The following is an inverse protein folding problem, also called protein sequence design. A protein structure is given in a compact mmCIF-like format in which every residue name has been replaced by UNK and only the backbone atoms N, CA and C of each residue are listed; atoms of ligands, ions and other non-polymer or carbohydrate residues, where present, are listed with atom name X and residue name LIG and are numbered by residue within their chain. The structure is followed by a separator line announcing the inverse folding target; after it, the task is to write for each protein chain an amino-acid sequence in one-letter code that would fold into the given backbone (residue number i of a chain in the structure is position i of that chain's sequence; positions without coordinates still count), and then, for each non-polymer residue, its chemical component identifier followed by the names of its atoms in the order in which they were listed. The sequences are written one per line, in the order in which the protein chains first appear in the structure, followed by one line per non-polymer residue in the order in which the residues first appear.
data_IF_834329487727
#
_entry.id   IF_834329487727
#
_cell.length_a   1.000
_cell.length_b   1.000
_cell.length_c   1.000
_cell.angle_alpha   90.00
_cell.angle_beta   90.00
_cell.angle_gamma   90.00
#
_symmetry.space_group_name_H-M   'P 1'
#
loop_
_entity.id
_entity.type
_entity.pdbx_description
1 polymer ?
#
# COMPACT_ATOMS: atom_id res chain seq x y z
N UNK A 1 13.23 -56.79 -24.07
CA UNK A 1 12.85 -55.54 -24.60
C UNK A 1 11.97 -54.89 -22.90
N UNK A 2 12.75 -54.04 -22.37
CA UNK A 2 12.37 -53.15 -20.91
C UNK A 2 11.51 -52.54 -22.02
N UNK A 3 10.18 -52.21 -21.46
CA UNK A 3 9.51 -51.13 -21.87
C UNK A 3 9.60 -49.81 -21.42
N UNK A 4 10.20 -48.89 -21.49
CA UNK A 4 10.11 -47.31 -20.82
C UNK A 4 8.78 -47.09 -20.65
N UNK A 5 8.68 -46.81 -19.47
CA UNK A 5 7.36 -45.97 -19.12
C UNK A 5 7.68 -44.36 -18.87
N UNK A 6 6.68 -43.82 -19.65
CA UNK A 6 6.63 -42.43 -20.09
C UNK A 6 7.13 -42.06 -18.53
N UNK A 7 7.71 -41.01 -18.52
CA UNK A 7 8.26 -40.40 -17.03
C UNK A 7 6.85 -38.72 -17.05
N UNK A 8 5.87 -38.86 -17.06
CA UNK A 8 5.32 -37.86 -16.64
C UNK A 8 6.03 -36.77 -16.03
N UNK A 9 6.27 -35.78 -16.38
CA UNK A 9 6.84 -34.88 -16.11
C UNK A 9 6.11 -34.21 -14.46
N UNK A 10 6.64 -34.08 -13.69
CA UNK A 10 6.22 -33.74 -12.30
C UNK A 10 5.94 -32.14 -12.41
N UNK A 11 4.80 -32.45 -12.06
CA UNK A 11 3.86 -31.09 -12.04
C UNK A 11 4.87 -29.71 -11.82
N UNK A 12 5.49 -29.88 -11.03
CA UNK A 12 6.69 -28.44 -10.56
C UNK A 12 7.66 -28.19 -11.18
N UNK A 13 8.34 -28.85 -12.50
CA UNK A 13 8.85 -28.50 -13.40
C UNK A 13 8.77 -27.91 -15.29
N UNK A 14 7.38 -27.84 -15.23
CA UNK A 14 6.77 -27.39 -16.81
C UNK A 14 6.63 -25.96 -16.64
N UNK A 15 7.20 -25.34 -17.91
CA UNK A 15 7.01 -23.98 -18.32
C UNK A 15 5.88 -23.07 -17.26
N UNK A 16 4.99 -23.83 -17.38
CA UNK A 16 3.90 -23.36 -16.16
C UNK A 16 4.01 -22.83 -15.22
N UNK A 17 4.81 -23.76 -14.55
CA UNK A 17 5.11 -23.05 -12.94
C UNK A 17 5.99 -22.04 -13.19
N UNK A 18 7.01 -21.73 -14.24
CA UNK A 18 7.43 -20.59 -14.50
C UNK A 18 7.06 -19.48 -14.73
N UNK A 19 6.01 -19.73 -15.66
CA UNK A 19 5.19 -19.00 -15.92
C UNK A 19 4.05 -18.44 -14.56
N UNK A 20 3.42 -18.96 -13.90
CA UNK A 20 2.86 -18.73 -12.70
C UNK A 20 4.03 -17.97 -12.00
N UNK A 21 4.84 -18.42 -11.77
CA UNK A 21 5.62 -17.43 -10.67
C UNK A 21 5.80 -16.54 -11.03
N UNK A 22 6.62 -16.20 -12.46
CA UNK A 22 6.57 -14.98 -12.84
C UNK A 22 5.23 -13.97 -12.89
N UNK A 23 3.95 -14.39 -13.12
CA UNK A 23 3.34 -13.57 -12.85
C UNK A 23 2.77 -13.13 -11.74
N UNK A 24 3.24 -13.76 -10.55
CA UNK A 24 2.76 -14.30 -9.54
C UNK A 24 3.92 -12.65 -8.77
N UNK A 25 4.96 -12.99 -9.01
CA UNK A 25 5.96 -11.75 -9.10
C UNK A 25 6.28 -10.57 -9.86
N UNK A 26 5.55 -10.48 -11.07
CA UNK A 26 4.97 -9.18 -11.35
C UNK A 26 3.77 -8.34 -10.64
N UNK A 27 2.74 -9.30 -10.68
CA UNK A 27 1.55 -8.28 -9.88
C UNK A 27 2.38 -8.15 -8.47
N UNK A 28 3.29 -8.63 -7.48
CA UNK A 28 3.64 -8.06 -6.57
C UNK A 28 4.97 -7.37 -6.52
N UNK A 29 5.45 -7.01 -7.39
CA UNK A 29 6.24 -6.08 -7.62
C UNK A 29 5.62 -4.55 -8.16
N UNK A 30 4.40 -4.40 -8.92
CA UNK A 30 3.26 -3.81 -8.89
C UNK A 30 2.44 -3.26 -7.79
N UNK A 31 2.25 -4.28 -6.61
CA UNK A 31 1.44 -4.22 -5.78
C UNK A 31 2.57 -3.10 -4.93
N UNK A 32 3.53 -3.22 -4.97
CA UNK A 32 4.65 -2.67 -3.49
C UNK A 32 4.81 -1.58 -4.41
N UNK A 33 5.15 -1.10 -5.64
CA UNK A 33 4.80 0.11 -6.23
C UNK A 33 3.85 0.85 -5.92
N UNK A 34 2.23 0.20 -5.77
CA UNK A 34 1.50 1.26 -5.95
C UNK A 34 0.90 1.44 -4.19
N UNK A 35 1.40 0.59 -3.59
CA UNK A 35 1.36 0.56 -1.70
C UNK A 35 2.31 1.49 -1.35
N UNK A 36 3.24 1.59 -1.58
CA UNK A 36 3.97 2.54 -0.96
C UNK A 36 3.79 4.04 -0.74
N UNK A 37 3.69 4.83 -1.59
CA UNK A 37 3.07 5.78 -1.98
C UNK A 37 1.56 6.00 -1.48
N UNK A 38 0.71 5.01 -1.03
CA UNK A 38 -0.75 4.74 -0.76
C UNK A 38 -0.47 4.63 0.41
N UNK A 39 0.29 4.03 1.73
CA UNK A 39 0.21 4.24 2.74
C UNK A 39 1.30 5.08 3.25
N UNK A 40 2.29 6.02 2.55
CA UNK A 40 2.91 7.09 2.98
C UNK A 40 1.77 8.09 2.86
N UNK A 41 0.90 8.31 2.09
CA UNK A 41 -0.24 9.86 2.18
C UNK A 41 -1.21 9.31 3.56
N UNK A 42 -1.51 7.77 3.28
CA UNK A 42 -2.30 7.83 4.77
C UNK A 42 -1.48 7.95 6.11
N UNK A 43 -0.52 8.04 6.58
CA UNK A 43 0.31 8.15 7.53
C UNK A 43 0.06 9.91 7.47
N UNK A 44 0.21 10.56 6.31
CA UNK A 44 0.43 11.97 6.01
C UNK A 44 -0.96 12.81 6.73
N UNK A 45 -2.01 12.42 6.03
CA UNK A 45 -3.24 12.57 6.19
C UNK A 45 -3.45 12.50 7.67
N UNK A 46 -3.35 11.02 8.13
CA UNK A 46 -3.56 11.00 9.44
C UNK A 46 -3.20 11.82 10.30
N UNK A 47 -1.50 12.05 10.31
CA UNK A 47 -0.73 13.30 10.76
C UNK A 47 -1.85 14.91 10.98
N UNK A 48 -1.94 14.95 9.40
CA UNK A 48 -2.46 16.34 9.34
C UNK A 48 -3.75 16.52 9.90
N UNK A 49 -4.28 15.69 9.93
CA UNK A 49 -5.60 15.32 10.60
C UNK A 49 -5.72 15.76 12.14
N UNK A 50 -4.68 15.15 13.05
CA UNK A 50 -4.36 15.34 14.20
C UNK A 50 -3.46 17.29 14.09
N UNK A 51 -2.71 17.15 13.68
CA UNK A 51 -2.01 18.88 13.50
C UNK A 51 -3.44 19.98 13.53
N UNK A 52 -4.03 19.45 12.85
CA UNK A 52 -5.59 20.18 12.58
C UNK A 52 -6.18 20.51 13.65
N UNK A 53 -6.64 19.27 14.44
CA UNK A 53 -6.83 19.53 15.77
C UNK A 53 -5.83 20.36 17.05
N UNK A 54 -5.01 20.22 16.93
CA UNK A 54 -3.93 20.56 17.99
C UNK A 54 -3.58 22.41 17.31
N UNK A 55 -4.26 22.86 16.01
CA UNK A 55 -4.26 24.08 15.60
C UNK A 55 -5.46 24.97 16.03
N UNK A 56 -6.71 24.04 15.77
CA UNK A 56 -7.71 24.61 16.66
C UNK A 56 -7.71 24.85 17.95
N UNK A 57 -7.26 23.87 19.03
CA UNK A 57 -6.86 24.30 20.54
C UNK A 57 -5.77 25.29 20.38
N UNK A 58 -5.27 25.53 19.79
CA UNK A 58 -4.08 26.44 19.77
C UNK A 58 -4.29 27.87 19.72
N UNK A 59 -5.83 28.01 18.92
CA UNK A 59 -6.09 29.01 18.06
C UNK A 59 -7.11 29.04 19.42
N UNK A 60 -8.22 28.82 20.47
CA UNK A 60 -8.93 28.89 21.38
C UNK A 60 -8.01 28.84 22.40
N UNK A 61 -6.81 28.81 22.58
CA UNK A 61 -5.84 29.55 23.47
C UNK A 61 -5.63 30.54 23.12
N UNK A 62 -5.12 31.41 22.18
CA UNK A 62 -4.66 32.64 21.92
C UNK A 62 -5.80 33.46 21.72
N UNK A 63 -6.91 33.18 22.40
CA UNK A 63 -7.99 34.37 22.26
C UNK A 63 -8.15 34.08 24.41
N UNK A 64 -7.79 33.35 24.91
CA UNK A 64 -7.73 33.82 26.25
C UNK A 64 -6.61 34.18 26.69
N UNK A 65 -6.39 35.07 27.52
CA UNK A 65 -5.40 35.95 27.64
C UNK A 65 -4.56 35.66 28.89
N UNK A 66 -5.03 34.56 29.71
CA UNK A 66 -4.14 34.35 30.58
C UNK A 66 -4.46 32.37 30.67
N UNK A 67 -3.32 31.72 29.78
CA UNK A 67 -3.50 30.59 29.88
C UNK A 67 -2.82 29.60 31.29
N UNK A 68 -2.37 30.66 32.18
CA UNK A 68 -2.84 30.14 33.58
C UNK A 68 -3.59 30.23 34.43
N UNK A 69 -4.90 30.46 33.62
CA UNK A 69 -5.82 29.93 34.54
C UNK A 69 -7.08 29.55 33.75
N UNK A 70 -6.55 28.49 33.20
CA UNK A 70 -7.76 27.66 32.50
C UNK A 70 -7.49 26.55 32.94
N UNK A 71 -8.84 25.75 33.41
CA UNK A 71 -9.16 24.70 34.32
C UNK A 71 -8.46 23.53 33.68
N UNK A 72 -8.22 22.42 34.64
CA UNK A 72 -7.16 21.93 34.32
C UNK A 72 -8.55 20.77 33.36
N UNK A 73 -9.24 20.77 33.81
CA UNK A 73 -10.27 19.91 32.16
C UNK A 73 -10.85 20.12 31.46
N UNK A 74 -10.38 21.96 31.18
CA UNK A 74 -10.44 21.78 29.45
C UNK A 74 -9.08 21.33 28.58
N UNK A 75 -7.93 21.97 29.30
CA UNK A 75 -6.60 21.27 28.81
C UNK A 75 -7.00 19.46 28.36
N UNK A 76 -7.00 18.89 29.42
CA UNK A 76 -6.91 17.40 29.59
C UNK A 76 -8.61 16.59 28.81
N UNK A 77 -9.19 17.85 27.82
CA UNK A 77 -9.81 17.25 27.85
C UNK A 77 -9.60 17.67 26.12
N UNK A 78 -8.88 18.58 25.49
CA UNK A 78 -8.74 19.17 24.09
C UNK A 78 -7.15 18.29 23.86
N UNK A 79 -6.55 17.75 24.89
CA UNK A 79 -5.13 16.54 24.99
C UNK A 79 -5.63 15.47 24.94
N UNK A 80 -6.75 15.23 25.29
CA UNK A 80 -7.74 13.81 25.32
C UNK A 80 -8.39 13.50 23.61
N UNK A 81 -8.88 14.44 23.39
CA UNK A 81 -9.41 14.60 21.63
C UNK A 81 -8.42 14.95 20.86
N UNK A 82 -7.16 15.65 21.11
CA UNK A 82 -6.11 15.82 19.96
C UNK A 82 -5.64 14.37 20.09
N UNK A 83 -5.65 13.93 21.11
CA UNK A 83 -4.48 12.42 21.40
C UNK A 83 -3.48 12.48 21.54
N UNK A 84 -2.95 13.64 21.75
CA UNK A 84 -1.46 14.63 21.91
C UNK A 84 -1.31 14.50 23.68
N UNK A 85 0.47 14.05 23.75
CA UNK A 85 0.64 14.09 25.21
C UNK A 85 0.87 15.22 25.74
N UNK A 86 1.63 16.33 24.49
CA UNK A 86 1.67 17.55 24.72
C UNK A 86 1.37 18.69 23.08
N UNK A 87 1.13 19.98 23.84
CA UNK A 87 1.31 20.97 22.35
C UNK A 87 1.78 22.48 23.16
N UNK A 88 3.31 22.41 21.97
CA UNK A 88 3.81 23.26 22.47
C UNK A 88 3.48 24.06 21.08
N UNK A 89 3.26 25.76 21.18
CA UNK A 89 3.32 26.69 20.71
C UNK A 89 4.30 27.48 20.46
N UNK A 90 4.48 27.86 19.07
CA UNK A 90 5.56 28.85 19.24
C UNK A 90 5.08 30.24 18.11
N UNK A 91 5.44 30.99 18.53
CA UNK A 91 4.88 32.27 17.93
C UNK A 91 6.13 33.74 18.14
N UNK A 92 6.52 34.57 16.77
CA UNK A 92 7.49 35.71 17.10
C UNK A 92 8.46 35.40 18.03
N UNK A 93 9.18 34.51 17.86
CA UNK A 93 10.61 34.22 18.65
C UNK A 93 10.85 34.07 20.31
N UNK A 94 9.61 33.71 20.57
CA UNK A 94 8.78 33.35 21.90
C UNK A 94 8.69 31.95 21.61
N UNK A 95 9.18 30.99 22.65
CA UNK A 95 8.54 29.65 22.82
C UNK A 95 7.90 29.36 24.22
N UNK A 96 6.49 29.45 23.57
CA UNK A 96 5.45 29.11 24.77
C UNK A 96 5.39 27.47 25.25
N UNK A 97 6.02 26.91 25.58
CA UNK A 97 6.04 25.71 25.94
C UNK A 97 4.75 25.33 26.96
N UNK A 98 3.60 24.66 26.26
CA UNK A 98 2.63 24.38 27.11
C UNK A 98 2.57 22.63 27.22
N UNK A 99 3.32 22.63 28.26
CA UNK A 99 4.01 21.04 28.91
C UNK A 99 2.87 20.54 29.72
N UNK A 100 2.46 18.67 29.48
CA UNK A 100 1.49 18.77 30.66
C UNK A 100 2.15 18.09 31.91
N UNK A 101 1.85 19.27 32.86
CA UNK A 101 3.05 18.83 34.36
C UNK A 101 2.33 17.18 34.32
N UNK A 102 3.77 16.29 34.60
CA UNK A 102 3.70 15.00 34.66
C UNK A 102 4.06 14.05 33.31
N UNK A 103 4.57 14.62 32.36
CA UNK A 103 5.18 13.40 31.40
C UNK A 103 6.32 13.78 31.03
N UNK A 104 7.77 12.99 31.55
CA UNK A 104 8.78 13.15 31.13
C UNK A 104 9.06 13.39 29.38
N UNK A 105 9.97 14.21 28.98
CA UNK A 105 9.94 14.24 28.03
C UNK A 105 10.63 12.91 27.04
N UNK A 106 10.47 12.17 26.34
CA UNK A 106 10.66 10.78 25.87
C UNK A 106 12.20 10.91 25.50
N UNK A 107 12.82 10.03 25.34
CA UNK A 107 14.58 10.07 25.28
C UNK A 107 14.55 9.73 23.59
N UNK A 108 13.38 9.34 23.05
CA UNK A 108 13.75 9.05 21.36
C UNK A 108 13.06 10.13 20.71
N UNK A 109 13.04 11.02 20.38
CA UNK A 109 12.31 12.28 19.04
C UNK A 109 12.44 11.37 17.72
N UNK A 110 11.46 10.74 16.92
CA UNK A 110 11.54 11.16 15.63
C UNK A 110 10.50 12.03 15.13
N UNK A 111 11.08 13.18 14.22
CA UNK A 111 10.39 14.21 14.21
C UNK A 111 9.63 14.15 12.73
N UNK A 112 8.58 13.98 12.46
CA UNK A 112 7.71 14.49 11.94
C UNK A 112 7.58 16.05 10.98
N UNK A 113 8.43 16.24 10.11
CA UNK A 113 7.91 17.65 9.39
C UNK A 113 7.03 17.77 8.73
N UNK A 114 5.80 18.33 8.94
CA UNK A 114 4.92 17.98 7.89
C UNK A 114 4.77 19.55 6.76
N UNK A 115 5.99 20.00 6.89
CA UNK A 115 5.91 21.42 6.10
C UNK A 115 7.40 20.48 4.79
N UNK A 116 7.91 19.30 5.25
CA UNK A 116 8.41 19.12 3.58
C UNK A 116 7.54 18.08 3.09
N UNK A 117 7.11 17.91 1.87
CA UNK A 117 6.12 16.71 1.10
C UNK A 117 7.30 16.07 0.29
N UNK A 118 7.89 15.95 0.53
CA UNK A 118 8.91 15.04 -0.38
C UNK A 118 8.54 13.57 -0.27
N UNK A 119 8.39 12.83 -2.24
CA UNK A 119 7.68 11.52 -1.53
C UNK A 119 8.60 10.65 -1.28
N UNK A 120 10.38 10.62 -1.59
CA UNK A 120 10.98 9.98 -0.45
C UNK A 120 11.17 9.95 0.61
N UNK A 121 11.13 11.04 0.85
CA UNK A 121 10.66 10.97 2.56
C UNK A 121 10.02 10.74 3.57
N UNK A 122 8.47 11.18 2.58
CA UNK A 122 7.44 10.35 2.81
C UNK A 122 7.01 8.89 3.05
N UNK A 123 7.44 8.35 1.83
CA UNK A 123 7.90 6.93 2.00
C UNK A 123 8.43 6.03 3.02
N UNK A 124 9.76 7.00 3.07
CA UNK A 124 10.80 6.61 4.24
C UNK A 124 9.73 6.28 5.68
N UNK A 125 9.65 7.75 6.14
CA UNK A 125 9.00 7.90 7.46
C UNK A 125 8.05 6.78 7.42
N UNK A 126 7.08 6.48 6.63
CA UNK A 126 5.98 5.23 6.67
C UNK A 126 6.56 3.85 6.55
N UNK A 127 7.54 3.47 5.62
CA UNK A 127 8.10 2.36 5.95
C UNK A 127 8.79 2.37 7.23
N UNK A 128 9.66 3.43 7.90
CA UNK A 128 10.41 2.84 9.19
C UNK A 128 8.80 2.88 10.71
N UNK A 129 8.05 3.47 10.05
CA UNK A 129 7.04 3.43 11.06
C UNK A 129 6.12 2.41 11.36
N UNK A 130 6.14 1.48 10.10
CA UNK A 130 5.49 0.14 9.72
C UNK A 130 6.48 -1.02 10.41
N UNK A 131 7.94 -0.86 10.21
CA UNK A 131 8.78 -1.86 10.96
C UNK A 131 9.20 -1.67 12.31
N UNK A 132 9.67 -0.54 12.60
CA UNK A 132 10.01 0.08 13.63
C UNK A 132 9.71 0.83 14.54
N UNK A 133 8.25 0.85 14.40
CA UNK A 133 7.54 2.53 15.27
C UNK A 133 6.63 1.59 16.00
N UNK A 134 6.58 1.11 17.38
CA UNK A 134 5.92 0.57 18.57
C UNK A 134 6.03 1.57 19.69
N UNK A 135 6.98 2.31 20.40
CA UNK A 135 6.73 2.50 21.36
C UNK A 135 7.51 3.92 21.46
N UNK A 136 7.53 4.49 20.43
CA UNK A 136 8.41 5.79 20.50
C UNK A 136 7.03 6.82 20.54
N UNK A 137 7.62 8.20 20.63
CA UNK A 137 6.96 9.31 20.74
C UNK A 137 7.35 10.06 19.09
N UNK A 138 6.16 10.43 18.66
CA UNK A 138 6.68 11.05 17.22
C UNK A 138 6.07 13.02 17.70
N UNK A 139 7.36 13.52 17.06
CA UNK A 139 6.77 15.26 17.14
C UNK A 139 6.54 15.44 15.68
N UNK A 140 4.86 15.90 16.02
CA UNK A 140 4.57 16.45 14.62
C UNK A 140 4.70 18.05 14.64
N UNK A 141 5.27 18.36 13.75
CA UNK A 141 5.38 20.05 13.48
C UNK A 141 4.75 20.52 12.33
N UNK A 142 4.07 21.38 12.65
CA UNK A 142 3.42 22.10 11.15
C UNK A 142 2.94 23.80 11.50
N UNK A 143 2.99 24.43 10.78
CA UNK A 143 2.50 25.85 10.47
C UNK A 143 1.27 26.14 10.62
N UNK A 144 0.73 26.78 11.42
CA UNK A 144 -0.70 27.83 11.51
C UNK A 144 -0.92 28.01 10.34
N UNK A 145 -2.24 27.90 9.25
CA UNK A 145 -2.73 28.65 8.25
C UNK A 145 -3.10 30.04 8.69
N UNK A 146 -2.92 30.81 7.83
CA UNK A 146 -2.39 32.44 7.76
C UNK A 146 -1.73 33.06 9.24
N UNK A 147 -0.85 32.19 10.05
CA UNK A 147 -0.11 33.16 11.38
C UNK A 147 1.64 32.53 10.83
N UNK A 148 2.87 33.02 11.22
CA UNK A 148 4.03 32.57 11.21
C UNK A 148 4.08 31.82 12.39
N UNK A 149 3.19 31.43 13.24
CA UNK A 149 3.30 30.22 14.70
C UNK A 149 3.43 28.82 14.32
N UNK A 150 4.17 28.35 14.63
CA UNK A 150 4.14 26.95 14.71
C UNK A 150 3.42 26.25 15.99
N UNK A 151 3.10 24.98 15.71
CA UNK A 151 2.55 24.05 16.46
C UNK A 151 3.44 22.69 16.43
N UNK A 152 3.57 22.38 17.22
CA UNK A 152 4.62 21.00 17.71
C UNK A 152 3.67 19.96 18.21
N UNK A 153 3.33 19.06 17.90
CA UNK A 153 1.97 18.05 18.52
C UNK A 153 3.23 16.79 18.99
N UNK A 154 3.03 16.15 20.37
CA UNK A 154 3.67 14.93 20.70
C UNK A 154 2.72 13.85 20.73
N UNK A 155 2.44 13.08 20.22
CA UNK A 155 1.58 12.29 20.33
C UNK A 155 2.42 10.46 19.84
N UNK A 156 1.68 9.71 20.52
CA UNK A 156 1.96 8.19 20.47
C UNK A 156 2.34 7.55 19.13
N UNK A 157 3.35 7.01 18.71
CA UNK A 157 3.33 6.08 17.72
C UNK A 157 1.82 4.91 17.56
N UNK A 158 2.26 4.35 18.66
CA UNK A 158 1.46 3.01 18.49
C UNK A 158 -0.20 3.18 17.38
N UNK A 159 -0.66 4.12 18.33
CA UNK A 159 -1.91 4.12 17.30
C UNK A 159 -1.78 4.57 15.58
N UNK A 160 -1.38 5.07 15.62
CA UNK A 160 -0.55 5.71 13.73
C UNK A 160 -0.38 4.04 13.59
N UNK A 161 0.61 3.41 13.95
CA UNK A 161 1.19 1.97 13.73
C UNK A 161 -0.20 1.11 13.30
N UNK A 162 -1.00 1.18 14.56
CA UNK A 162 -2.47 0.14 14.67
C UNK A 162 -3.29 0.38 13.44
N UNK A 163 -3.46 1.51 12.96
CA UNK A 163 -4.42 2.11 11.57
C UNK A 163 -3.53 1.87 10.48
N UNK A 164 -2.55 1.93 10.71
CA UNK A 164 -1.63 1.79 9.27
C UNK A 164 -1.23 -0.07 9.17
N UNK A 165 -1.40 -0.85 10.09
CA UNK A 165 -1.61 -1.87 9.61
C UNK A 165 -2.59 -2.29 9.46
N UNK A 166 -3.52 -1.55 9.81
CA UNK A 166 -5.63 -2.15 9.57
C UNK A 166 -5.39 -2.09 8.12
N UNK A 167 -4.95 -0.32 7.93
CA UNK A 167 -4.86 0.02 6.21
C UNK A 167 -3.97 -0.76 5.54
N UNK A 168 -2.95 -1.51 5.75
CA UNK A 168 -2.09 -2.19 4.81
C UNK A 168 -3.05 -3.56 4.41
N UNK A 169 -3.48 -4.20 5.53
CA UNK A 169 -4.27 -5.35 5.52
C UNK A 169 -5.86 -5.24 4.42
N UNK A 170 -6.08 -3.92 4.50
CA UNK A 170 -7.65 -4.19 4.02
C UNK A 170 -7.13 -3.82 2.24
N UNK A 171 -5.62 -2.71 2.09
CA UNK A 171 -5.10 -2.67 0.66
C UNK A 171 -4.45 -4.25 0.21
N UNK A 172 -3.90 -4.72 0.82
CA UNK A 172 -3.83 -6.40 0.50
C UNK A 172 -4.61 -7.19 0.05
N UNK A 173 -5.80 -7.45 0.86
CA UNK A 173 -6.83 -7.67 0.94
C UNK A 173 -7.91 -7.28 -0.65
N UNK A 174 -8.21 -6.11 -1.06
CA UNK A 174 -8.71 -5.63 -1.70
C UNK A 174 -7.39 -5.94 -3.20
N UNK A 175 -6.40 -5.62 -3.07
CA UNK A 175 -5.56 -5.83 -3.94
C UNK A 175 -5.79 -7.40 -4.87
N UNK A 176 -5.36 -8.12 -3.63
CA UNK A 176 -5.40 -9.79 -3.86
C UNK A 176 -6.84 -10.22 -4.53
N UNK A 177 -7.98 -9.95 -4.20
CA UNK A 177 -9.72 -9.83 -4.97
C UNK A 177 -9.26 -9.23 -6.29
N UNK A 178 -8.62 -8.04 -7.05
CA UNK A 178 -8.64 -7.68 -7.87
C UNK A 178 -7.64 -8.42 -8.83
N UNK A 179 -6.70 -8.83 -8.35
CA UNK A 179 -5.35 -9.79 -8.90
C UNK A 179 -6.70 -10.88 -9.36
N UNK A 180 -7.08 -11.40 -8.16
CA UNK A 180 -7.57 -12.65 -8.69
C UNK A 180 -8.82 -12.55 -9.64
N UNK A 181 -9.45 -11.81 -9.91
CA UNK A 181 -10.37 -11.56 -10.85
C UNK A 181 -9.78 -11.00 -12.13
N UNK A 182 -8.59 -10.22 -12.06
CA UNK A 182 -7.93 -9.84 -13.27
C UNK A 182 -7.36 -10.97 -14.26
N UNK A 183 -6.49 -11.83 -13.44
CA UNK A 183 -5.48 -13.16 -13.19
C UNK A 183 -6.81 -14.19 -14.14
N UNK A 184 -7.93 -14.38 -13.33
CA UNK A 184 -9.36 -14.88 -14.09
C UNK A 184 -9.90 -14.73 -15.02
N UNK A 185 -10.03 -13.29 -15.93
CA UNK A 185 -10.36 -12.79 -16.86
C UNK A 185 -9.28 -13.44 -18.10
N UNK A 186 -7.83 -12.81 -18.00
CA UNK A 186 -6.99 -13.18 -18.81
C UNK A 186 -6.89 -14.38 -19.17
N UNK A 187 -7.25 -15.74 -17.96
CA UNK A 187 -6.52 -16.82 -18.32
C UNK A 187 -7.83 -17.67 -19.11
N UNK A 188 -9.35 -16.69 -19.52
CA UNK A 188 -10.18 -17.30 -19.67
C UNK A 188 -10.12 -16.66 -21.21
N UNK A 189 -9.71 -15.62 -21.84
CA UNK A 189 -9.58 -14.68 -23.01
C UNK A 189 -8.64 -15.78 -23.97
N UNK A 190 -6.97 -15.97 -22.68
CA UNK A 190 -5.83 -16.51 -23.36
C UNK A 190 -6.36 -17.93 -23.41
N UNK A 191 -7.14 -18.82 -22.80
CA UNK A 191 -7.37 -19.98 -23.15
C UNK A 191 -8.73 -20.57 -24.33
N UNK A 192 -9.06 -19.67 -24.29
CA UNK A 192 -10.36 -19.48 -25.58
C UNK A 192 -9.71 -19.25 -27.00
N UNK A 193 -8.96 -18.25 -26.71
CA UNK A 193 -8.49 -16.86 -28.20
C UNK A 193 -6.87 -17.87 -28.56
N UNK A 194 -6.00 -18.20 -27.43
CA UNK A 194 -4.68 -18.57 -27.96
C UNK A 194 -4.51 -20.05 -27.96
N UNK A 195 -4.95 -20.50 -26.19
CA UNK A 195 -4.00 -21.96 -26.02
C UNK A 195 -5.26 -22.87 -26.87
N UNK A 196 -6.51 -23.04 -26.75
CA UNK A 196 -7.27 -23.89 -27.55
C UNK A 196 -6.77 -24.29 -28.76
N UNK A 197 -7.09 -23.22 -29.81
CA UNK A 197 -6.73 -23.30 -30.62
C UNK A 197 -5.05 -23.80 -31.47
N UNK A 198 -4.35 -23.47 -31.06
CA UNK A 198 -2.42 -23.87 -30.98
C UNK A 198 -2.29 -24.99 -30.68
N UNK A 199 -3.21 -25.67 -29.32
CA UNK A 199 -3.31 -26.92 -29.24
C UNK A 199 -4.31 -27.97 -30.24
N UNK A 200 -5.12 -27.32 -30.77
CA UNK A 200 -5.83 -27.80 -31.87
C UNK A 200 -4.59 -28.02 -33.64
N UNK A 201 -4.46 -27.11 -33.65
CA UNK A 201 -3.10 -26.84 -34.92
C UNK A 201 -2.28 -28.08 -34.88
N UNK A 202 -1.37 -28.18 -33.45
CA UNK A 202 -0.73 -29.40 -32.71
C UNK A 202 -0.77 -30.45 -33.19
N UNK A 203 -2.29 -30.77 -32.69
CA UNK A 203 -2.71 -32.05 -32.78
C UNK A 203 -2.91 -32.57 -33.91
N UNK A 204 -3.63 -31.65 -35.19
CA UNK A 204 -3.46 -31.83 -36.22
C UNK A 204 -2.19 -31.99 -37.41
N UNK A 205 -1.53 -31.26 -36.47
CA UNK A 205 0.00 -31.57 -37.43
C UNK A 205 0.58 -32.60 -36.81
N UNK A 206 0.19 -32.93 -35.73
CA UNK A 206 0.55 -34.55 -35.21
C UNK A 206 0.08 -35.55 -36.27
N UNK A 207 -0.95 -35.35 -35.90
CA UNK A 207 -2.17 -36.66 -37.14
C UNK A 207 -1.48 -36.90 -38.15
N UNK A 208 -1.73 -35.71 -38.82
CA UNK A 208 -1.18 -35.72 -40.56
C UNK A 208 0.10 -36.13 -40.54
N UNK A 209 1.21 -35.81 -39.58
CA UNK A 209 2.20 -36.58 -39.53
C UNK A 209 2.62 -38.27 -39.17
N UNK A 210 1.19 -38.86 -38.42
CA UNK A 210 1.57 -40.07 -38.60
C UNK A 210 0.69 -40.71 -39.64
N UNK A 211 -0.49 -39.97 -40.41
CA UNK A 211 -0.97 -40.47 -41.56
C UNK A 211 -1.09 -39.36 -42.92
N UNK A 212 0.05 -38.93 -43.30
CA UNK A 212 0.14 -38.49 -44.21
C UNK A 212 -1.14 -38.25 -45.98
N UNK A 213 -1.19 -39.42 -45.68
CA UNK A 213 -1.78 -39.68 -46.85
C UNK A 213 -3.43 -39.82 -46.94
N UNK A 214 -3.81 -39.52 -45.52
CA UNK A 214 -5.34 -39.80 -44.64
C UNK A 214 -5.80 -38.46 -45.30
N UNK A 215 -6.60 -37.99 -46.25
CA UNK A 215 -7.61 -36.95 -46.47
C UNK A 215 -8.60 -36.54 -45.60
N UNK A 216 -8.76 -37.79 -44.97
CA UNK A 216 -9.93 -36.97 -43.74
C UNK A 216 -9.29 -36.31 -42.64
N UNK A 217 -8.02 -36.43 -42.72
CA UNK A 217 -7.63 -35.13 -41.46
C UNK A 217 -7.45 -33.99 -41.71
N UNK A 218 -7.47 -33.23 -43.20
CA UNK A 218 -7.67 -32.17 -43.15
C UNK A 218 -9.21 -31.85 -42.73
N UNK A 219 -9.19 -30.68 -41.84
CA UNK A 219 -10.20 -30.17 -41.48
C UNK A 219 -10.40 -29.06 -41.75
N UNK A 220 -12.05 -28.96 -42.08
CA UNK A 220 -12.16 -26.58 -42.82
C UNK A 220 -11.78 -25.96 -41.84
N UNK A 221 -11.42 -24.97 -42.26
CA UNK A 221 -11.09 -23.84 -41.69
C UNK A 221 -11.69 -23.42 -40.95
N UNK A 222 -11.75 -22.73 -39.51
CA UNK A 222 -12.44 -22.18 -38.58
C UNK A 222 -12.90 -20.42 -39.26
N UNK A 223 -14.22 -20.22 -39.04
CA UNK A 223 -14.43 -18.82 -39.47
C UNK A 223 -13.96 -17.54 -38.89
N UNK A 224 -12.29 -18.05 -38.50
CA UNK A 224 -11.33 -16.78 -37.62
C UNK A 224 -10.86 -16.04 -38.60
N UNK A 225 -10.41 -14.85 -37.81
CA UNK A 225 -10.06 -13.65 -38.76
C UNK A 225 -8.80 -12.98 -38.65
N UNK A 226 -8.20 -13.59 -36.87
CA UNK A 226 -7.19 -13.54 -36.58
C UNK A 226 -5.69 -14.44 -37.56
N UNK A 227 -4.12 -14.28 -36.32
CA UNK A 227 -3.03 -14.88 -37.17
C UNK A 227 -3.11 -15.97 -37.41
N UNK A 228 -4.13 -17.04 -36.61
CA UNK A 228 -4.09 -18.36 -35.80
C UNK A 228 -5.34 -18.82 -37.21
N UNK A 229 -6.25 -18.04 -37.83
CA UNK A 229 -7.01 -18.65 -38.75
C UNK A 229 -6.51 -18.43 -39.97
N UNK A 230 -5.44 -17.75 -40.34
CA UNK A 230 -4.21 -18.19 -41.48
C UNK A 230 -3.64 -19.15 -41.46
N UNK A 231 -3.45 -19.55 -40.23
CA UNK A 231 -2.13 -20.90 -40.29
C UNK A 231 -3.21 -22.40 -40.40
N UNK A 232 -4.60 -22.11 -40.16
CA UNK A 232 -5.54 -23.55 -40.63
C UNK A 232 -5.82 -23.90 -42.04
#
# INVERSE_FOLDING_TARGET
MVEEQPRVPDFLTGISVRLIATIILVIMLVEVVIYLPSVSNFRANWLSNKLAIGVVAARVLDVVPDAMSLPETLTDRLLTAAGAVAIAYRRDGQSQLIERTDVPMPMAEVTADMRHDDPVSLIGGALEMLFFGSDRTLRVVGTVPGTNALVELLISEAPLRADMLVYSRNIFILSLIVAMMTASVIFVVLSRSLIRPIRRLISNMMAFRREPENATLINAPSPRRDEIGVME
#
